data_IF_841052874997
#
_entry.id   IF_841052874997
#
_cell.length_a   1.000
_cell.length_b   1.000
_cell.length_c   1.000
_cell.angle_alpha   90.00
_cell.angle_beta   90.00
_cell.angle_gamma   90.00
#
_symmetry.space_group_name_H-M   'P 1'
#
loop_
_entity.id
_entity.type
_entity.pdbx_description
1 polymer ?
#
# COMPACT_ATOMS: atom_id res chain seq x y z
N UNK A 1 -27.48 14.21 10.56
CA UNK A 1 -26.88 15.06 9.33
C UNK A 1 -25.80 14.24 8.29
N UNK A 2 -25.80 14.67 6.74
CA UNK A 2 -25.04 14.62 6.13
C UNK A 2 -23.76 15.24 6.11
N UNK A 3 -22.85 15.13 6.20
CA UNK A 3 -21.25 15.18 5.99
C UNK A 3 -20.53 14.63 5.29
N UNK A 4 -19.55 15.49 4.62
CA UNK A 4 -18.79 15.06 3.20
C UNK A 4 -17.53 15.06 4.44
N UNK A 5 -16.81 13.20 4.55
CA UNK A 5 -15.71 13.44 5.15
C UNK A 5 -14.41 12.96 4.13
N UNK A 6 -12.98 13.57 3.76
CA UNK A 6 -12.50 13.41 2.84
C UNK A 6 -12.85 13.18 1.57
N UNK A 7 -14.18 13.88 1.11
CA UNK A 7 -14.25 13.83 -0.52
C UNK A 7 -15.82 12.30 -0.28
N UNK A 8 -15.88 11.99 0.69
CA UNK A 8 -16.82 10.77 0.79
C UNK A 8 -17.87 10.99 1.87
N UNK A 9 -19.25 10.68 1.16
CA UNK A 9 -20.39 11.05 1.84
C UNK A 9 -20.65 10.26 3.10
N UNK A 10 -20.81 10.84 4.10
CA UNK A 10 -21.18 10.05 5.46
C UNK A 10 -22.67 10.72 6.15
N UNK A 11 -23.58 10.06 6.57
CA UNK A 11 -24.39 10.16 7.25
C UNK A 11 -23.90 9.78 9.19
N UNK A 12 -24.48 11.25 9.48
CA UNK A 12 -24.01 10.71 11.21
C UNK A 12 -25.06 10.97 11.74
N UNK A 13 -25.15 11.02 13.38
CA UNK A 13 -25.99 11.80 13.92
C UNK A 13 -26.00 13.55 14.05
N UNK A 14 -26.86 13.34 14.70
CA UNK A 14 -26.90 15.47 14.66
C UNK A 14 -26.12 15.88 16.08
N UNK A 15 -25.50 16.66 15.73
CA UNK A 15 -25.19 17.73 17.43
C UNK A 15 -23.82 16.52 17.53
N UNK A 16 -22.85 15.99 16.52
CA UNK A 16 -21.79 15.09 17.06
C UNK A 16 -20.50 16.60 17.03
N UNK A 17 -19.86 16.24 18.16
CA UNK A 17 -18.43 17.34 17.97
C UNK A 17 -16.64 16.27 17.31
N UNK A 18 -16.86 17.49 16.43
CA UNK A 18 -15.53 17.13 15.51
C UNK A 18 -14.78 15.83 16.23
N UNK A 19 -14.37 15.62 17.66
CA UNK A 19 -13.66 15.24 17.95
C UNK A 19 -14.27 13.53 17.99
N UNK A 20 -16.02 13.79 18.51
CA UNK A 20 -16.30 12.17 18.39
C UNK A 20 -16.86 11.48 17.13
N UNK A 21 -16.58 12.57 16.32
CA UNK A 21 -16.38 11.72 15.18
C UNK A 21 -14.78 11.13 14.58
N UNK A 22 -14.07 11.97 15.19
CA UNK A 22 -12.55 11.23 15.27
C UNK A 22 -12.23 10.17 15.97
N UNK A 23 -13.17 9.79 17.12
CA UNK A 23 -13.00 8.70 17.61
C UNK A 23 -14.27 8.05 17.01
N UNK A 24 -15.25 8.17 16.44
CA UNK A 24 -15.95 6.94 16.01
C UNK A 24 -15.28 6.55 14.63
N UNK A 25 -14.61 6.73 14.24
CA UNK A 25 -13.76 7.27 12.67
C UNK A 25 -12.61 5.39 13.28
N UNK A 26 -12.24 6.02 14.87
CA UNK A 26 -10.80 5.26 15.46
C UNK A 26 -9.61 5.78 15.08
N UNK A 27 -9.59 6.73 14.75
CA UNK A 27 -8.26 7.71 14.14
C UNK A 27 -7.68 9.01 14.71
N UNK A 28 -8.32 9.09 16.48
CA UNK A 28 -7.69 9.97 17.14
C UNK A 28 -6.52 10.06 17.23
N UNK A 29 -5.47 9.64 17.52
CA UNK A 29 -4.10 9.16 17.20
C UNK A 29 -3.02 9.82 15.96
N UNK A 30 -3.91 9.63 14.78
CA UNK A 30 -3.57 9.48 13.57
C UNK A 30 -3.82 10.88 12.62
N UNK A 31 -4.85 11.88 13.68
CA UNK A 31 -5.20 12.96 12.51
C UNK A 31 -4.52 14.23 13.42
N UNK A 32 -3.56 14.89 12.76
CA UNK A 32 -2.71 16.10 12.60
C UNK A 32 -3.42 17.75 12.70
N UNK A 33 -4.18 17.73 12.34
CA UNK A 33 -4.93 18.59 11.79
C UNK A 33 -6.47 18.80 11.05
N UNK A 34 -7.34 19.19 11.05
CA UNK A 34 -8.45 19.42 10.94
C UNK A 34 -9.23 20.63 10.21
N UNK A 35 -9.59 20.73 8.49
CA UNK A 35 -10.45 21.42 7.90
C UNK A 35 -11.72 21.08 8.29
N UNK A 36 -12.55 22.30 8.53
CA UNK A 36 -14.12 22.19 8.18
C UNK A 36 -14.45 23.16 6.98
N UNK A 37 -15.28 22.89 6.07
CA UNK A 37 -15.43 24.22 5.33
C UNK A 37 -14.16 25.54 4.73
N UNK A 38 -12.62 24.44 4.09
CA UNK A 38 -11.38 25.33 4.44
C UNK A 38 -11.04 25.91 5.08
N UNK A 39 -11.91 26.02 6.58
CA UNK A 39 -10.78 26.72 7.69
C UNK A 39 -10.54 25.26 9.06
N UNK A 40 -9.17 25.83 9.19
CA UNK A 40 -8.71 25.06 9.97
C UNK A 40 -9.62 24.98 11.25
N UNK A 41 -9.69 23.95 11.69
CA UNK A 41 -9.90 23.66 13.22
C UNK A 41 -8.57 23.79 14.38
N UNK A 42 -8.71 24.45 15.06
CA UNK A 42 -7.32 23.75 16.12
C UNK A 42 -7.75 22.68 16.96
N UNK A 43 -6.67 21.77 17.27
CA UNK A 43 -7.10 20.55 18.04
C UNK A 43 -7.51 20.90 19.65
N UNK A 44 -7.28 21.70 20.14
CA UNK A 44 -8.24 22.26 21.11
C UNK A 44 -9.56 22.70 21.30
N UNK A 45 -10.19 23.03 20.22
CA UNK A 45 -11.37 23.17 19.68
C UNK A 45 -11.92 22.09 18.94
N UNK A 46 -11.58 20.68 18.95
CA UNK A 46 -12.63 19.64 18.19
C UNK A 46 -13.10 19.53 19.14
N UNK A 47 -13.59 19.10 20.45
CA UNK A 47 -14.49 18.77 22.12
C UNK A 47 -15.55 20.08 21.37
N UNK A 48 -15.44 21.41 21.46
CA UNK A 48 -16.18 22.26 21.58
C UNK A 48 -16.95 22.23 19.69
N UNK A 49 -16.41 21.89 19.06
CA UNK A 49 -16.94 21.97 17.69
C UNK A 49 -18.27 21.34 16.99
N UNK A 50 -19.19 21.84 17.04
CA UNK A 50 -20.09 21.05 16.80
C UNK A 50 -20.23 21.44 15.18
N UNK A 51 -20.56 20.19 14.18
CA UNK A 51 -20.90 19.73 13.00
C UNK A 51 -22.32 20.20 12.86
N UNK A 52 -22.48 20.72 11.47
CA UNK A 52 -23.75 21.11 11.33
C UNK A 52 -23.73 19.91 9.71
N UNK A 53 -24.85 20.19 9.21
CA UNK A 53 -25.52 19.25 7.73
C UNK A 53 -24.75 19.75 6.87
N UNK A 54 -24.63 19.23 5.86
CA UNK A 54 -23.56 19.53 4.48
C UNK A 54 -22.12 20.17 4.81
N UNK A 55 -21.83 19.74 6.13
CA UNK A 55 -20.16 20.20 6.19
C UNK A 55 -19.53 19.59 5.25
N UNK A 56 -18.51 19.91 5.30
CA UNK A 56 -17.28 19.07 4.68
C UNK A 56 -15.95 18.79 5.77
N UNK A 57 -15.53 18.49 6.02
CA UNK A 57 -14.28 17.41 6.73
C UNK A 57 -13.31 17.09 6.23
N UNK A 58 -12.25 17.73 5.95
CA UNK A 58 -10.56 17.34 5.60
C UNK A 58 -9.96 16.77 6.97
N UNK A 59 -9.68 15.41 7.22
CA UNK A 59 -8.94 15.17 8.17
C UNK A 59 -7.39 14.99 7.44
N UNK A 60 -6.28 15.48 8.16
CA UNK A 60 -5.21 15.80 7.33
C UNK A 60 -4.44 14.64 8.69
N UNK A 61 -4.67 13.22 8.43
CA UNK A 61 -4.04 12.87 9.60
C UNK A 61 -2.53 13.07 8.94
N UNK A 62 -1.95 12.58 9.89
CA UNK A 62 -0.27 12.02 9.90
C UNK A 62 0.14 11.58 8.31
N UNK A 63 0.65 11.84 7.46
CA UNK A 63 1.15 10.93 5.82
C UNK A 63 2.31 10.34 6.52
N UNK A 64 2.19 9.66 7.80
CA UNK A 64 2.48 8.36 7.82
C UNK A 64 1.28 7.39 8.50
N UNK A 65 0.07 8.03 8.12
CA UNK A 65 -1.02 7.01 8.16
C UNK A 65 -1.43 6.82 6.58
N UNK A 66 -1.28 7.47 6.02
CA UNK A 66 -0.99 6.92 4.39
C UNK A 66 0.12 5.64 4.20
N UNK A 67 1.19 5.81 4.98
CA UNK A 67 2.37 4.94 5.23
C UNK A 67 1.76 3.61 6.32
N UNK A 68 0.62 3.86 6.87
CA UNK A 68 0.47 2.82 7.96
C UNK A 68 -0.75 2.15 7.07
N UNK A 69 -2.15 2.71 6.73
CA UNK A 69 -2.80 2.23 5.29
C UNK A 69 -1.91 1.33 4.36
N UNK A 70 -1.39 2.17 3.58
CA UNK A 70 -0.82 1.47 2.46
C UNK A 70 0.49 0.41 2.68
N UNK A 71 1.31 0.49 3.94
CA UNK A 71 1.85 -0.51 4.53
C UNK A 71 1.05 -1.98 4.85
N UNK A 72 0.06 -1.57 5.53
CA UNK A 72 -0.95 -2.36 6.13
C UNK A 72 -1.64 -3.43 4.93
N UNK A 73 -1.66 -2.44 3.78
CA UNK A 73 -2.44 -3.04 2.35
C UNK A 73 -1.26 -3.59 1.78
N UNK A 74 0.08 -3.09 1.72
CA UNK A 74 0.80 -3.83 1.07
C UNK A 74 1.21 -4.82 2.11
N UNK A 75 0.86 -5.56 3.15
CA UNK A 75 1.89 -6.65 3.77
C UNK A 75 0.82 -7.54 4.01
N UNK A 76 -0.82 -7.11 3.30
CA UNK A 76 -2.24 -7.75 3.18
C UNK A 76 -2.11 -8.26 1.15
N UNK A 77 -1.46 -7.32 0.97
CA UNK A 77 -1.11 -8.24 -0.97
C UNK A 77 -0.08 -8.87 -0.59
N UNK A 78 1.45 -8.62 -0.20
CA UNK A 78 2.22 -9.75 -0.24
C UNK A 78 1.93 -11.17 0.33
N UNK A 79 1.09 -10.93 1.16
CA UNK A 79 0.94 -12.83 2.11
C UNK A 79 -0.36 -13.31 1.26
N UNK A 80 -1.13 -12.36 0.27
CA UNK A 80 -2.21 -12.98 -1.22
C UNK A 80 -1.01 -13.52 -1.47
N UNK A 81 -0.04 -12.70 -2.24
CA UNK A 81 0.80 -12.91 -3.32
C UNK A 81 1.59 -14.23 -2.87
N UNK A 82 2.29 -14.12 -2.13
CA UNK A 82 2.52 -15.04 -1.45
C UNK A 82 1.80 -16.69 -1.12
N UNK A 83 0.89 -16.87 -1.37
CA UNK A 83 -0.50 -17.53 -0.96
C UNK A 83 -0.49 -17.98 -2.65
N UNK A 84 -0.83 -17.24 -3.34
CA UNK A 84 -0.73 -17.61 -4.86
C UNK A 84 0.17 -18.28 -5.67
N UNK A 85 1.45 -17.64 -5.49
CA UNK A 85 2.94 -17.95 -6.13
C UNK A 85 2.42 -19.82 -5.16
N UNK A 86 2.88 -20.10 -3.63
CA UNK A 86 2.53 -21.00 -3.59
C UNK A 86 1.79 -22.20 -4.13
N UNK A 87 0.67 -21.77 -4.11
CA UNK A 87 -0.47 -22.59 -4.91
C UNK A 87 -0.28 -22.64 -6.54
N UNK A 88 0.46 -21.88 -7.05
CA UNK A 88 1.27 -22.09 -8.53
C UNK A 88 2.04 -23.11 -8.43
N UNK A 89 2.58 -23.68 -7.22
CA UNK A 89 3.86 -24.16 -7.13
C UNK A 89 5.04 -23.81 -7.15
N UNK A 90 5.21 -22.48 -6.78
CA UNK A 90 6.39 -21.57 -6.70
C UNK A 90 6.73 -22.36 -4.93
N UNK A 91 7.98 -22.43 -4.82
CA UNK A 91 8.99 -22.42 -3.54
C UNK A 91 9.37 -21.14 -3.35
N UNK A 92 8.82 -20.84 -1.90
CA UNK A 92 9.04 -19.40 -1.60
C UNK A 92 10.79 -19.51 -0.86
N UNK A 93 11.62 -18.56 -1.05
CA UNK A 93 12.99 -18.88 -0.81
C UNK A 93 13.15 -17.62 0.30
N UNK A 94 12.80 -16.46 0.08
CA UNK A 94 12.94 -15.01 1.10
C UNK A 94 11.95 -14.21 0.74
N UNK A 95 11.42 -13.33 1.55
CA UNK A 95 10.25 -12.21 0.84
C UNK A 95 10.74 -11.04 1.94
N UNK A 96 10.69 -9.89 1.35
CA UNK A 96 11.64 -8.47 1.76
C UNK A 96 12.62 -8.60 2.17
N UNK A 97 13.56 -9.02 0.75
CA UNK A 97 14.97 -8.90 0.79
C UNK A 97 15.69 -7.23 0.37
N UNK A 98 16.17 -7.06 2.15
CA UNK A 98 16.44 -5.20 1.61
C UNK A 98 17.75 -5.22 0.98
N UNK A 99 17.91 -4.51 -0.14
CA UNK A 99 19.14 -5.09 -0.65
C UNK A 99 19.47 -3.49 -0.62
N UNK A 100 20.05 -2.98 0.96
CA UNK A 100 20.52 -1.57 1.15
C UNK A 100 20.02 -0.69 0.59
N UNK A 101 20.56 0.30 0.22
CA UNK A 101 20.11 1.92 -0.70
C UNK A 101 19.69 1.20 -2.38
N UNK A 102 19.55 0.45 -2.63
CA UNK A 102 19.27 0.00 -4.04
C UNK A 102 18.02 -0.13 -4.18
N UNK A 103 17.26 -1.17 -3.13
CA UNK A 103 15.62 -1.21 -3.03
C UNK A 103 15.21 -2.59 -2.36
N UNK A 104 14.30 -2.71 -2.41
CA UNK A 104 13.77 -4.27 -1.56
C UNK A 104 12.83 -4.92 -2.91
N UNK A 105 13.32 -6.61 -2.76
CA UNK A 105 12.55 -7.59 -3.28
C UNK A 105 11.55 -8.21 -2.50
N UNK A 106 10.05 -7.83 -2.95
CA UNK A 106 8.80 -8.23 -2.59
C UNK A 106 9.28 -9.82 -1.67
N UNK A 107 8.74 -10.62 -2.83
CA UNK A 107 9.46 -12.11 -3.12
C UNK A 107 10.06 -12.48 -3.32
N UNK A 108 11.16 -13.44 -3.48
CA UNK A 108 12.10 -14.40 -4.07
C UNK A 108 11.36 -15.83 -4.03
N UNK A 109 11.15 -16.45 -4.78
CA UNK A 109 10.84 -17.79 -5.51
C UNK A 109 11.41 -18.29 -6.24
N UNK A 110 11.27 -19.82 -6.18
CA UNK A 110 12.10 -20.50 -7.10
C UNK A 110 10.64 -21.64 -8.01
N UNK A 111 10.72 -21.91 -9.08
CA UNK A 111 9.99 -22.94 -9.63
C UNK A 111 10.94 -23.25 -11.06
N UNK A 112 10.79 -24.28 -11.30
CA UNK A 112 11.16 -25.35 -12.18
C UNK A 112 13.12 -25.14 -12.68
N UNK A 113 13.23 -24.76 -11.61
CA UNK A 113 14.72 -24.47 -11.12
C UNK A 113 15.01 -23.17 -11.79
N UNK A 114 14.66 -22.10 -11.87
CA UNK A 114 14.34 -20.81 -11.98
C UNK A 114 13.78 -19.94 -10.90
N UNK A 115 14.89 -18.64 -10.63
CA UNK A 115 14.26 -17.92 -9.54
C UNK A 115 13.26 -16.85 -9.98
N UNK A 116 12.49 -16.22 -9.23
CA UNK A 116 11.54 -15.86 -9.70
C UNK A 116 11.64 -14.49 -8.58
N UNK A 117 12.39 -13.20 -8.94
CA UNK A 117 12.02 -11.92 -8.22
C UNK A 117 10.92 -11.40 -8.47
N UNK A 118 9.78 -11.29 -7.59
CA UNK A 118 8.62 -10.78 -7.62
C UNK A 118 8.22 -9.04 -6.52
N UNK A 119 8.14 -8.33 -7.69
CA UNK A 119 7.59 -7.32 -7.18
C UNK A 119 5.78 -7.15 -6.86
N UNK A 120 5.51 -7.14 -5.77
CA UNK A 120 3.93 -7.20 -5.29
C UNK A 120 3.57 -5.91 -5.38
N UNK A 121 2.14 -5.56 -6.27
CA UNK A 121 1.44 -4.39 -6.41
C UNK A 121 0.35 -4.46 -6.59
N UNK A 122 -0.55 -4.17 -5.38
CA UNK A 122 -1.73 -3.53 -5.10
C UNK A 122 -2.38 -2.40 -5.63
N UNK A 123 -3.56 -2.81 -6.44
CA UNK A 123 -3.74 -1.51 -7.21
C UNK A 123 -5.82 -2.13 -7.47
N UNK A 124 -6.39 -1.11 -7.42
CA UNK A 124 -7.72 -0.69 -8.33
C UNK A 124 -8.16 -2.17 -9.64
N UNK A 125 -7.31 -2.08 -10.33
CA UNK A 125 -7.14 -2.62 -11.80
C UNK A 125 -5.75 -2.70 -11.96
N UNK A 126 -5.53 -3.61 -12.97
CA UNK A 126 -4.49 -4.19 -13.46
C UNK A 126 -3.94 -3.14 -13.99
N UNK A 127 -4.56 -2.67 -14.91
CA UNK A 127 -3.71 -1.64 -15.68
C UNK A 127 -2.90 -0.51 -15.27
N UNK A 128 -3.79 -0.38 -13.77
CA UNK A 128 -2.92 1.08 -12.71
C UNK A 128 -1.90 0.86 -12.34
N UNK A 129 -1.43 -0.94 -11.95
CA UNK A 129 -0.76 -1.50 -11.55
C UNK A 129 0.81 -1.77 -12.37
N UNK A 130 0.10 -2.06 -13.61
CA UNK A 130 1.29 -1.59 -14.70
C UNK A 130 2.05 -0.77 -15.11
N UNK A 131 0.85 0.62 -15.39
CA UNK A 131 1.19 1.91 -15.22
C UNK A 131 2.41 1.94 -14.05
N UNK A 132 2.19 1.94 -12.65
CA UNK A 132 3.24 1.86 -11.70
C UNK A 132 4.48 1.49 -11.63
N UNK A 133 4.35 0.64 -12.87
CA UNK A 133 5.80 -0.19 -13.23
C UNK A 133 7.01 0.31 -13.81
N UNK A 134 7.12 1.84 -13.42
CA UNK A 134 7.74 2.69 -14.00
C UNK A 134 9.43 2.08 -14.68
N UNK A 135 10.14 2.54 -15.84
CA UNK A 135 11.60 2.31 -15.74
C UNK A 135 12.42 2.41 -14.53
N UNK A 136 12.39 3.36 -14.22
CA UNK A 136 13.28 3.93 -13.07
C UNK A 136 13.45 2.95 -11.99
N UNK A 137 12.11 2.14 -11.27
CA UNK A 137 11.32 1.09 -10.73
C UNK A 137 12.17 -0.14 -11.38
N UNK A 138 12.01 -0.37 -12.55
CA UNK A 138 12.82 -1.59 -13.15
C UNK A 138 14.14 -1.58 -12.70
N UNK A 139 15.02 -0.71 -13.33
CA UNK A 139 15.76 -0.47 -13.12
C UNK A 139 16.44 -0.65 -11.13
N UNK A 140 15.66 -0.23 -10.42
CA UNK A 140 16.04 -0.46 -8.85
C UNK A 140 15.95 -2.03 -8.43
N UNK A 141 14.82 -2.49 -9.04
CA UNK A 141 14.88 -3.83 -8.54
C UNK A 141 15.75 -4.75 -9.39
N UNK A 142 16.40 -4.51 -10.71
CA UNK A 142 17.61 -5.05 -11.28
C UNK A 142 18.17 -4.76 -10.50
N UNK A 143 18.88 -3.87 -10.58
CA UNK A 143 20.22 -3.58 -9.12
C UNK A 143 19.69 -4.40 -8.13
N UNK A 144 18.56 -4.61 -7.46
CA UNK A 144 18.92 -5.37 -6.54
C UNK A 144 18.40 -6.90 -6.57
N UNK A 145 18.13 -7.45 -7.58
CA UNK A 145 18.68 -9.09 -7.76
C UNK A 145 20.21 -8.97 -8.14
N UNK A 146 21.22 -8.32 -9.01
CA UNK A 146 21.97 -8.27 -9.09
C UNK A 146 22.68 -8.21 -7.66
N UNK A 147 23.08 -7.62 -6.93
CA UNK A 147 23.15 -7.50 -5.68
C UNK A 147 22.85 -8.67 -4.90
N UNK A 148 21.64 -9.19 -4.99
CA UNK A 148 21.14 -10.51 -4.31
C UNK A 148 22.44 -11.53 -4.66
N UNK A 149 21.82 -12.01 -6.09
CA UNK A 149 22.67 -13.12 -6.43
C UNK A 149 24.34 -12.98 -6.37
N UNK A 150 25.23 -11.43 -6.11
CA UNK A 150 26.12 -11.53 -5.52
C UNK A 150 26.69 -11.92 -4.45
N UNK A 151 25.60 -11.41 -3.52
CA UNK A 151 25.71 -11.81 -1.70
C UNK A 151 25.44 -13.25 -1.48
N UNK A 152 24.59 -13.74 -2.33
CA UNK A 152 24.03 -15.06 -2.00
C UNK A 152 25.42 -16.25 -2.84
N UNK A 153 25.78 -15.67 -3.61
CA UNK A 153 26.73 -16.90 -4.31
C UNK A 153 26.25 -17.41 -5.30
N UNK A 154 25.18 -17.07 -5.95
CA UNK A 154 24.04 -17.78 -6.81
C UNK A 154 24.11 -17.50 -8.33
N UNK A 155 24.16 -18.50 -9.03
CA UNK A 155 24.29 -19.08 -10.34
C UNK A 155 23.68 -19.49 -11.04
N UNK A 156 22.28 -18.68 -11.23
CA UNK A 156 21.05 -19.36 -11.90
C UNK A 156 20.19 -18.55 -12.65
N UNK A 157 19.48 -19.27 -13.67
CA UNK A 157 18.48 -18.89 -14.54
C UNK A 157 17.58 -17.79 -13.33
N UNK A 158 17.00 -16.56 -13.86
CA UNK A 158 15.94 -15.77 -13.48
C UNK A 158 15.49 -14.62 -14.06
N UNK A 159 14.18 -14.52 -13.53
CA UNK A 159 13.38 -13.35 -14.30
C UNK A 159 12.53 -12.59 -12.82
N UNK A 160 12.51 -11.46 -13.71
CA UNK A 160 11.84 -10.54 -13.03
C UNK A 160 10.25 -10.38 -13.26
N UNK A 161 9.61 -10.55 -12.09
CA UNK A 161 8.02 -10.36 -12.66
C UNK A 161 7.29 -9.87 -11.71
N UNK A 162 6.17 -9.28 -12.03
CA UNK A 162 5.36 -8.70 -10.83
C UNK A 162 3.96 -9.35 -10.94
N UNK A 163 3.66 -9.02 -9.31
CA UNK A 163 2.43 -9.90 -9.05
C UNK A 163 1.14 -8.27 -8.84
N UNK A 164 0.52 -8.86 -9.44
CA UNK A 164 -0.79 -7.41 -9.09
C UNK A 164 -2.08 -8.30 -8.22
N UNK A 165 -2.38 -7.79 -7.15
CA UNK A 165 -3.36 -8.04 -6.40
C UNK A 165 -3.99 -6.92 -6.39
N UNK A 166 -5.57 -7.61 -6.64
CA UNK A 166 -6.82 -6.58 -6.61
C UNK A 166 -7.54 -6.83 -5.28
N UNK A 167 -8.94 -6.58 -5.16
CA UNK A 167 -9.73 -7.15 -3.99
C UNK A 167 -10.49 -8.67 -4.81
N UNK A 168 -10.35 -8.84 -5.78
CA UNK A 168 -11.16 -10.30 -6.75
C UNK A 168 -9.97 -10.49 -7.82
N UNK A 169 -9.33 -10.33 -7.76
CA UNK A 169 -8.17 -11.41 -8.40
C UNK A 169 -6.75 -10.94 -8.12
N UNK A 170 -5.84 -11.94 -8.47
CA UNK A 170 -4.14 -12.05 -8.36
C UNK A 170 -3.55 -12.69 -10.09
N UNK A 171 -2.78 -11.65 -9.96
CA UNK A 171 -2.14 -11.82 -11.73
C UNK A 171 -0.75 -12.02 -11.44
N UNK A 172 -0.01 -12.81 -12.45
CA UNK A 172 1.63 -12.67 -12.34
C UNK A 172 1.32 -12.06 -14.14
N UNK A 173 2.12 -10.96 -13.96
CA UNK A 173 3.47 -11.05 -15.09
C UNK A 173 4.28 -11.21 -15.07
N UNK A 174 4.86 -12.12 -15.68
CA UNK A 174 6.44 -13.14 -15.88
C UNK A 174 7.31 -12.37 -17.30
N UNK A 175 8.64 -12.11 -16.74
CA UNK A 175 9.66 -11.69 -16.86
C UNK A 175 9.93 -9.59 -17.40
N UNK A 176 8.81 -8.75 -16.81
CA UNK A 176 8.35 -7.68 -17.08
C UNK A 176 9.59 -6.42 -17.48
N UNK A 177 11.06 -7.58 -17.71
CA UNK A 177 11.99 -6.54 -17.33
C UNK A 177 12.65 -6.56 -19.04
N UNK A 178 12.18 -7.79 -20.48
CA UNK A 178 12.46 -7.87 -21.50
C UNK A 178 11.74 -6.46 -22.19
#
# INVERSE_FOLDING_TARGET
>A
MKVIINGQDKILEDDLSLQEIIQNLNIEDKVMACAVNMDIVKKESWSSYILKDNDTIELLNFVGGGWFMSREKGDFAEKRAISFLTDLNFMIIETNFYAKKLGEIDIIAKKDDVYHFCEVKSAQTFELAVQNLTKSKLSKIKRSVDYYLQIKKVNVAFCIDAVVVNDDSIEILENITM
#
